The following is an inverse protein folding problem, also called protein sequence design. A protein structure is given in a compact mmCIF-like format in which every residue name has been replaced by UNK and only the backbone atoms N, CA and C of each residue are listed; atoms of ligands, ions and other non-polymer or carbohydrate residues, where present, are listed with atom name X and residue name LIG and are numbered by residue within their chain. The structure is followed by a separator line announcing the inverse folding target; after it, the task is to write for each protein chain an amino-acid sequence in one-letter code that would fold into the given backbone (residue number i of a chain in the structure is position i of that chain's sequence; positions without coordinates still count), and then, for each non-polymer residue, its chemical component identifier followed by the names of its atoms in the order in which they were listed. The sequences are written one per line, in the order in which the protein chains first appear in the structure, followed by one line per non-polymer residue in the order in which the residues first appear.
data_IF_046665551954
#
_entry.id   IF_046665551954
#
_cell.length_a   1.000
_cell.length_b   1.000
_cell.length_c   1.000
_cell.angle_alpha   90.00
_cell.angle_beta   90.00
_cell.angle_gamma   90.00
#
_symmetry.space_group_name_H-M   'P 1'
#
loop_
_entity.id
_entity.type
_entity.pdbx_description
1 polymer ?
#
# COMPACT_ATOMS: atom_id res chain seq x y z
N UNK A 1 -3.71 -41.71 25.86
CA UNK A 1 -3.67 -40.35 25.73
C UNK A 1 -3.79 -39.75 24.74
N UNK A 2 -4.84 -38.69 24.82
CA UNK A 2 -5.72 -38.36 24.09
C UNK A 2 -5.25 -37.01 23.04
N UNK A 3 -4.34 -36.33 22.05
CA UNK A 3 -4.15 -35.29 21.91
C UNK A 3 -5.46 -34.75 21.29
N UNK A 4 -5.61 -33.42 21.86
CA UNK A 4 -7.17 -32.37 21.33
C UNK A 4 -5.85 -31.51 20.66
N UNK A 5 -6.03 -31.50 19.09
CA UNK A 5 -5.64 -30.93 17.65
C UNK A 5 -6.47 -29.69 18.01
N UNK A 6 -5.99 -28.39 18.88
CA UNK A 6 -6.28 -26.74 19.17
C UNK A 6 -6.44 -26.42 17.42
N UNK A 7 -7.51 -26.39 16.84
CA UNK A 7 -8.13 -25.31 15.79
C UNK A 7 -7.73 -23.74 16.12
N UNK A 8 -6.43 -23.35 14.84
CA UNK A 8 -6.63 -21.78 15.17
C UNK A 8 -7.57 -21.13 14.60
N UNK A 9 -7.52 -20.15 16.07
CA UNK A 9 -9.01 -19.17 16.16
C UNK A 9 -9.04 -18.40 14.43
N UNK A 10 -9.88 -18.10 13.69
CA UNK A 10 -10.21 -17.48 12.68
C UNK A 10 -9.88 -16.48 13.09
N UNK A 11 -8.50 -15.82 11.74
CA UNK A 11 -8.78 -14.56 11.87
C UNK A 11 -9.49 -13.40 11.85
N UNK A 12 -10.29 -12.48 12.48
CA UNK A 12 -10.60 -11.46 12.36
C UNK A 12 -10.36 -10.77 11.06
N UNK A 13 -11.24 -11.17 9.87
CA UNK A 13 -11.31 -9.98 9.14
C UNK A 13 -11.80 -8.51 9.11
N UNK A 14 -10.75 -7.60 9.35
CA UNK A 14 -11.03 -6.21 9.25
C UNK A 14 -11.56 -6.35 8.27
N UNK A 15 -12.88 -5.69 7.84
CA UNK A 15 -13.35 -5.35 6.83
C UNK A 15 -12.96 -3.73 6.40
N UNK A 16 -11.73 -3.28 6.15
CA UNK A 16 -11.01 -2.41 5.82
C UNK A 16 -12.14 -2.33 4.73
N UNK A 17 -12.58 -1.10 4.69
CA UNK A 17 -12.92 -0.33 3.40
C UNK A 17 -12.39 0.16 2.55
N UNK A 18 -12.15 -0.25 1.60
CA UNK A 18 -10.59 -0.72 0.35
C UNK A 18 -11.80 0.46 -0.40
N UNK A 19 -11.42 1.61 -0.38
CA UNK A 19 -11.65 2.78 -1.53
C UNK A 19 -10.93 2.25 -3.04
N UNK A 20 -11.65 1.87 -3.53
CA UNK A 20 -11.08 1.33 -5.28
C UNK A 20 -9.93 2.18 -5.70
N UNK A 21 -10.41 3.46 -5.55
CA UNK A 21 -9.53 5.03 -6.02
C UNK A 21 -8.39 4.86 -5.36
N UNK A 22 -8.17 4.58 -3.89
CA UNK A 22 -7.07 5.17 -3.05
C UNK A 22 -6.21 3.85 -3.36
N UNK A 23 -6.76 2.66 -3.64
CA UNK A 23 -5.64 1.67 -4.22
C UNK A 23 -5.19 1.77 -5.50
N UNK A 24 -6.08 2.08 -6.53
CA UNK A 24 -5.46 2.58 -7.51
C UNK A 24 -4.53 3.82 -7.96
N UNK A 25 -4.84 5.10 -7.04
CA UNK A 25 -3.67 5.85 -7.20
C UNK A 25 -2.50 5.06 -6.30
N UNK A 26 -2.75 5.21 -5.55
CA UNK A 26 -1.06 4.50 -4.68
C UNK A 26 -0.46 3.37 -5.69
N UNK A 27 -1.19 2.40 -6.34
CA UNK A 27 -0.77 1.66 -7.30
C UNK A 27 0.13 2.31 -7.99
N UNK A 28 -0.52 3.69 -8.97
CA UNK A 28 -0.01 4.13 -10.08
C UNK A 28 0.96 5.27 -9.36
N UNK A 29 0.78 5.42 -8.39
CA UNK A 29 2.31 5.90 -7.48
C UNK A 29 3.35 5.26 -7.75
N UNK A 30 3.49 4.26 -7.26
CA UNK A 30 4.27 3.14 -7.34
C UNK A 30 4.55 2.76 -8.63
N UNK A 31 4.36 2.55 -9.69
CA UNK A 31 4.67 2.58 -11.00
C UNK A 31 5.41 3.42 -12.08
N UNK A 32 4.21 4.62 -11.12
CA UNK A 32 5.13 5.85 -11.86
C UNK A 32 6.90 6.81 -11.24
N UNK A 33 6.76 6.14 -9.97
CA UNK A 33 8.12 5.93 -9.44
C UNK A 33 9.18 5.19 -9.64
N UNK A 34 8.63 3.93 -10.25
CA UNK A 34 9.41 2.88 -10.90
C UNK A 34 9.96 3.43 -12.38
N UNK A 35 8.81 3.70 -13.21
CA UNK A 35 9.43 4.41 -14.44
C UNK A 35 10.04 5.80 -14.54
N UNK A 36 10.09 6.42 -13.14
CA UNK A 36 11.31 7.58 -12.94
C UNK A 36 9.79 9.02 -13.58
N UNK A 37 9.07 8.94 -13.26
CA UNK A 37 8.20 10.16 -14.00
C UNK A 37 7.30 10.76 -12.72
N UNK A 38 8.28 11.46 -12.12
CA UNK A 38 8.20 12.40 -11.13
C UNK A 38 6.95 13.42 -10.91
N UNK A 39 7.37 13.75 -12.41
CA UNK A 39 6.19 14.43 -12.69
C UNK A 39 4.15 14.58 -12.29
N UNK A 40 4.04 13.02 -13.30
CA UNK A 40 2.81 12.43 -12.44
C UNK A 40 2.52 12.12 -11.19
N UNK A 41 3.81 11.55 -10.17
CA UNK A 41 3.97 11.51 -8.85
C UNK A 41 2.90 12.27 -8.40
N UNK A 42 3.05 13.59 -8.10
CA UNK A 42 2.27 14.47 -7.54
C UNK A 42 0.88 14.41 -8.11
N UNK A 43 0.55 14.22 -8.96
CA UNK A 43 -1.06 13.72 -9.24
C UNK A 43 -1.57 12.70 -8.49
N UNK A 44 -1.22 11.55 -8.59
CA UNK A 44 -1.21 9.91 -7.88
C UNK A 44 -1.49 10.45 -6.25
N UNK A 45 -0.35 11.32 -5.67
CA UNK A 45 -0.47 11.34 -4.34
C UNK A 45 -1.56 12.49 -3.97
N UNK A 46 -2.03 13.23 -4.89
CA UNK A 46 -3.44 14.24 -4.20
C UNK A 46 -4.64 13.29 -4.52
N UNK A 47 -4.78 12.47 -5.46
CA UNK A 47 -6.11 11.44 -5.68
C UNK A 47 -5.78 10.67 -4.24
N UNK A 48 -4.44 10.00 -4.42
CA UNK A 48 -4.49 9.02 -2.90
C UNK A 48 -5.32 9.59 -1.63
N UNK A 49 -4.57 11.23 -1.50
CA UNK A 49 -5.09 11.56 -0.38
C UNK A 49 -6.24 12.37 -0.24
N UNK A 50 -7.28 12.70 -1.29
CA UNK A 50 -8.61 12.67 -1.79
C UNK A 50 -9.52 11.50 -1.26
N UNK A 51 -8.61 10.38 -1.55
CA UNK A 51 -9.81 9.32 -1.07
C UNK A 51 -9.04 8.35 0.16
N UNK A 52 -8.86 9.39 1.29
CA UNK A 52 -8.12 9.12 2.28
C UNK A 52 -6.55 8.43 2.70
N UNK A 53 -5.63 8.63 2.03
CA UNK A 53 -4.82 7.66 2.10
C UNK A 53 -4.37 8.43 2.57
N UNK A 54 -3.37 8.16 4.09
CA UNK A 54 -2.65 8.48 5.07
C UNK A 54 -1.05 9.31 4.47
N UNK A 55 -0.35 10.18 5.45
CA UNK A 55 0.61 10.47 4.62
C UNK A 55 2.02 9.28 5.15
N UNK A 56 1.17 8.15 6.14
CA UNK A 56 1.90 7.10 6.32
C UNK A 56 1.96 6.36 5.14
N UNK A 57 0.66 5.65 4.53
CA UNK A 57 1.23 5.12 3.24
C UNK A 57 1.26 5.95 1.93
N UNK A 58 1.35 7.63 1.97
CA UNK A 58 2.33 7.67 0.98
C UNK A 58 3.58 7.49 1.07
N UNK A 59 4.47 7.76 2.44
CA UNK A 59 5.55 7.50 2.61
C UNK A 59 5.99 6.26 2.67
N UNK A 60 5.20 4.93 3.00
CA UNK A 60 5.60 3.47 2.45
C UNK A 60 6.25 3.46 1.36
N UNK A 61 5.38 4.19 0.17
CA UNK A 61 5.20 3.95 -1.54
C UNK A 61 7.12 4.69 -1.42
N UNK A 62 7.03 5.45 -1.07
CA UNK A 62 8.33 6.69 -0.99
C UNK A 62 9.77 5.93 -0.91
N UNK A 63 9.50 5.84 0.31
CA UNK A 63 10.25 4.49 0.94
C UNK A 63 10.75 3.21 0.93
N UNK A 64 10.13 2.52 -0.80
CA UNK A 64 10.26 1.77 -1.21
C UNK A 64 11.47 1.03 -0.73
N UNK A 65 11.85 -0.14 0.00
CA UNK A 65 13.30 -0.27 0.53
C UNK A 65 13.86 -1.04 -0.40
N UNK A 66 13.29 -1.80 -1.31
CA UNK A 66 13.94 -2.36 -2.95
C UNK A 66 14.77 -0.56 -3.23
N UNK A 67 14.42 0.60 -3.38
CA UNK A 67 15.57 1.80 -3.98
C UNK A 67 16.64 1.57 -3.55
N UNK A 68 16.92 0.17 -3.07
CA UNK A 68 18.52 0.64 -3.06
C UNK A 68 19.34 0.79 -4.30
N UNK A 69 20.18 2.28 -4.06
CA UNK A 69 21.06 2.12 -5.63
C UNK A 69 21.87 1.24 -5.68
N UNK A 70 21.91 0.31 -6.89
CA UNK A 70 22.44 -0.35 -6.89
C UNK A 70 23.85 -0.06 -7.57
N UNK A 71 24.91 0.56 -7.13
CA UNK A 71 25.40 1.23 -7.61
C UNK A 71 26.96 0.22 -8.26
#
# INVERSE_FOLDING_TARGET
MKQTIGFPKPRRYIRIQRHPVKLTALLYLKEALIAENYEICRDFIGIAREFGASAAEVQAILEDSRRVPSG
#
